data_IF_812881826579
#
_entry.id   IF_812881826579
#
_cell.length_a   1.000
_cell.length_b   1.000
_cell.length_c   1.000
_cell.angle_alpha   90.00
_cell.angle_beta   90.00
_cell.angle_gamma   90.00
#
_symmetry.space_group_name_H-M   'P 1'
#
loop_
_entity.id
_entity.type
_entity.pdbx_description
1 polymer ?
#
# COMPACT_ATOMS: atom_id res chain seq x y z
N UNK A 1 30.18 13.86 -0.28
CA UNK A 1 29.74 13.03 0.33
C UNK A 1 28.42 12.58 -0.17
N UNK A 2 28.21 11.52 -0.59
CA UNK A 2 26.93 11.09 -0.76
C UNK A 2 25.99 10.65 -0.19
N UNK A 3 24.50 11.49 -0.32
CA UNK A 3 23.06 10.52 0.81
C UNK A 3 23.40 9.62 1.16
N UNK A 4 23.82 8.26 0.42
CA UNK A 4 24.26 7.07 1.04
C UNK A 4 25.25 6.64 1.68
N UNK A 5 26.07 7.45 1.99
CA UNK A 5 27.50 7.43 2.66
C UNK A 5 27.38 8.27 4.10
N UNK A 6 26.31 9.07 3.69
CA UNK A 6 26.28 9.39 5.11
C UNK A 6 24.92 8.93 6.17
N UNK A 7 24.15 8.01 5.39
CA UNK A 7 23.21 7.45 6.22
C UNK A 7 24.20 5.95 6.88
N UNK A 8 25.55 5.41 5.96
CA UNK A 8 26.15 4.42 6.77
C UNK A 8 26.79 4.75 7.87
N UNK A 9 27.33 5.80 7.64
CA UNK A 9 28.24 6.20 8.69
C UNK A 9 27.21 6.41 10.21
N UNK A 10 26.01 6.97 10.13
CA UNK A 10 25.12 7.32 11.10
C UNK A 10 24.35 5.93 11.78
N UNK A 11 24.44 4.91 10.69
CA UNK A 11 24.26 3.20 11.20
C UNK A 11 25.42 3.11 12.04
N UNK A 12 26.36 3.11 11.46
CA UNK A 12 28.34 2.62 12.26
C UNK A 12 27.53 3.37 13.56
N UNK A 13 27.15 4.30 14.04
CA UNK A 13 27.27 5.34 15.22
C UNK A 13 26.75 4.90 16.21
N UNK A 14 25.45 3.92 16.20
CA UNK A 14 24.20 3.47 16.48
C UNK A 14 24.39 2.57 17.55
N UNK A 15 24.08 2.41 19.04
CA UNK A 15 24.30 1.18 19.85
C UNK A 15 23.79 0.09 19.33
N UNK A 16 24.57 -1.46 19.47
CA UNK A 16 24.13 -2.45 19.14
C UNK A 16 22.64 -2.80 19.25
N UNK A 17 22.23 -2.57 20.23
CA UNK A 17 20.77 -2.92 20.96
C UNK A 17 19.56 -2.25 19.60
N UNK A 18 20.29 -1.39 19.19
CA UNK A 18 19.47 -0.48 17.86
C UNK A 18 19.20 -0.90 16.80
N UNK A 19 20.24 -1.81 16.14
CA UNK A 19 21.17 -2.44 15.13
C UNK A 19 19.95 -3.06 14.93
N UNK A 20 20.26 -4.73 16.10
CA UNK A 20 19.50 -5.73 16.49
C UNK A 20 17.94 -5.40 16.28
N UNK A 21 17.31 -4.03 16.76
CA UNK A 21 15.83 -3.79 16.69
C UNK A 21 15.19 -3.49 15.37
N UNK A 22 16.15 -2.61 14.78
CA UNK A 22 16.12 -2.54 12.97
C UNK A 22 16.28 -3.68 12.06
N UNK A 23 17.54 -4.34 12.31
CA UNK A 23 17.24 -5.67 11.91
C UNK A 23 16.31 -6.57 12.00
N UNK A 24 15.82 -6.79 13.07
CA UNK A 24 14.22 -7.73 13.43
C UNK A 24 13.23 -7.13 12.58
N UNK A 25 13.08 -6.01 12.19
CA UNK A 25 11.85 -4.99 12.02
C UNK A 25 11.78 -5.24 10.85
N UNK A 26 13.50 -5.19 9.88
CA UNK A 26 13.49 -5.60 8.53
C UNK A 26 13.45 -7.03 8.40
N UNK A 27 13.55 -7.96 9.04
CA UNK A 27 13.34 -8.75 9.01
C UNK A 27 12.08 -9.50 8.85
N UNK A 28 11.46 -9.24 9.73
CA UNK A 28 10.08 -9.12 9.87
C UNK A 28 9.28 -8.45 8.64
N UNK A 29 9.98 -7.82 8.02
CA UNK A 29 8.95 -6.90 6.70
C UNK A 29 9.61 -7.63 5.30
N UNK A 30 10.83 -8.70 5.43
CA UNK A 30 10.70 -9.46 4.54
C UNK A 30 10.10 -10.85 4.55
N UNK A 31 10.02 -11.21 5.80
CA UNK A 31 8.97 -12.43 6.40
C UNK A 31 7.44 -11.92 5.36
N UNK A 32 6.89 -10.67 5.49
CA UNK A 32 5.85 -10.43 4.60
C UNK A 32 5.88 -10.81 2.72
N UNK A 33 7.25 -10.26 2.44
CA UNK A 33 7.40 -10.37 1.27
C UNK A 33 7.45 -11.91 0.49
N UNK A 34 7.51 -12.50 1.20
CA UNK A 34 8.47 -13.86 0.77
C UNK A 34 7.35 -15.09 0.88
N UNK A 35 5.96 -14.85 1.43
CA UNK A 35 4.84 -15.57 1.12
C UNK A 35 4.24 -15.44 0.15
N UNK A 36 4.00 -14.93 -0.70
CA UNK A 36 3.67 -14.30 -2.45
C UNK A 36 3.87 -15.37 -3.56
N UNK A 37 4.31 -16.74 -3.08
CA UNK A 37 4.82 -17.60 -4.24
C UNK A 37 3.72 -18.41 -4.10
N UNK A 38 2.68 -17.87 -5.16
CA UNK A 38 2.02 -19.17 -5.63
C UNK A 38 0.70 -18.52 -6.02
N UNK A 39 0.48 -18.02 -7.29
CA UNK A 39 -1.24 -17.46 -8.14
C UNK A 39 -1.22 -15.98 -8.16
N UNK A 40 -1.16 -15.02 -9.44
CA UNK A 40 -1.80 -13.76 -9.40
C UNK A 40 -2.88 -13.17 -8.11
N UNK A 41 -1.90 -12.46 -8.01
CA UNK A 41 -2.15 -11.78 -6.13
C UNK A 41 -1.46 -10.12 -6.75
N UNK A 42 -1.66 -9.11 -7.87
CA UNK A 42 -1.90 -8.04 -8.09
C UNK A 42 -2.66 -7.45 -7.81
N UNK A 43 -3.46 -7.00 -6.50
CA UNK A 43 -4.74 -6.42 -6.57
C UNK A 43 -5.79 -6.46 -5.13
N UNK A 44 -5.97 -7.51 -4.74
CA UNK A 44 -6.89 -7.77 -3.47
C UNK A 44 -5.82 -8.60 -2.80
N UNK A 45 -6.78 -8.30 -1.38
CA UNK A 45 -6.36 -8.71 0.18
C UNK A 45 -7.43 -10.26 0.09
N UNK A 46 -6.73 -11.40 0.64
CA UNK A 46 -7.52 -12.65 0.78
C UNK A 46 -9.37 -12.19 1.40
N UNK A 47 -9.97 -13.13 0.09
CA UNK A 47 -11.39 -12.88 0.34
C UNK A 47 -11.88 -11.92 0.06
N UNK A 48 -11.70 -10.67 -0.27
CA UNK A 48 -11.71 -9.30 -0.67
C UNK A 48 -13.26 -8.94 -0.99
N UNK A 49 -13.58 -9.91 -2.37
CA UNK A 49 -15.13 -10.48 -3.06
C UNK A 49 -16.15 -10.72 -1.85
N UNK A 50 -15.86 -12.13 -1.37
CA UNK A 50 -16.55 -12.86 -0.28
C UNK A 50 -16.53 -11.81 0.94
N UNK A 51 -16.00 -10.89 1.01
CA UNK A 51 -16.62 -9.86 1.99
C UNK A 51 -17.25 -8.97 1.45
N UNK A 52 -16.92 -8.28 0.70
CA UNK A 52 -17.78 -7.23 0.13
C UNK A 52 -18.97 -7.81 -0.93
N UNK A 53 -19.39 -8.91 -1.01
CA UNK A 53 -20.40 -9.21 -1.88
C UNK A 53 -21.94 -8.26 -0.90
N UNK A 54 -22.73 -7.88 -1.78
CA UNK A 54 -23.51 -7.00 -0.87
C UNK A 54 -23.56 -6.46 -0.17
N UNK A 55 -22.46 -5.94 -0.10
CA UNK A 55 -21.96 -4.86 0.47
C UNK A 55 -22.91 -3.31 0.77
N UNK A 56 -23.58 -3.18 -0.52
CA UNK A 56 -24.67 -2.09 -1.03
C UNK A 56 -25.69 -2.83 -0.80
N UNK A 57 -26.32 -3.71 -1.13
CA UNK A 57 -27.46 -4.21 -1.47
C UNK A 57 -28.54 -3.59 -0.87
N UNK A 58 -28.71 -3.09 0.37
CA UNK A 58 -29.76 -2.89 0.76
C UNK A 58 -29.72 -1.25 1.16
N UNK A 59 -28.76 -0.45 0.50
CA UNK A 59 -28.55 0.66 0.51
C UNK A 59 -29.43 1.50 -0.58
N UNK A 60 -30.26 2.71 -0.52
CA UNK A 60 -31.28 3.24 -1.46
C UNK A 60 -29.84 4.16 -2.57
N UNK A 61 -29.95 3.88 -3.74
CA UNK A 61 -28.87 4.01 -4.85
C UNK A 61 -29.66 6.07 -5.33
N UNK A 62 -28.78 6.70 -4.32
CA UNK A 62 -28.90 8.11 -5.18
C UNK A 62 -28.21 8.47 -5.61
N UNK A 63 -29.17 9.22 -7.13
CA UNK A 63 -28.72 9.51 -8.20
C UNK A 63 -27.71 11.17 -7.63
N UNK A 64 -26.54 11.13 -8.15
CA UNK A 64 -26.20 12.01 -7.88
C UNK A 64 -26.59 13.53 -8.88
N UNK A 65 -26.91 14.73 -8.29
CA UNK A 65 -27.38 16.15 -9.49
C UNK A 65 -26.53 15.89 -10.64
N UNK A 66 -27.72 16.01 -11.87
CA UNK A 66 -27.27 16.21 -13.10
C UNK A 66 -26.21 17.41 -13.30
N UNK A 67 -25.37 17.35 -13.54
CA UNK A 67 -24.53 18.53 -13.81
C UNK A 67 -25.29 19.30 -15.60
N UNK A 68 -25.07 20.13 -15.42
CA UNK A 68 -25.33 21.37 -16.94
C UNK A 68 -24.54 20.27 -18.22
N UNK A 69 -24.64 20.22 -19.32
CA UNK A 69 -24.19 19.75 -20.37
C UNK A 69 -23.24 21.45 -20.79
N UNK A 70 -21.94 20.37 -20.83
CA UNK A 70 -20.44 20.95 -21.21
C UNK A 70 -20.48 21.32 -22.86
N UNK A 71 -20.73 22.18 -22.71
CA UNK A 71 -20.25 22.47 -25.02
C UNK A 71 -18.90 23.02 -24.86
N UNK A 72 -18.32 21.59 -25.77
CA UNK A 72 -16.88 22.28 -26.54
C UNK A 72 -16.60 23.49 -27.58
N UNK A 73 -15.83 23.97 -27.29
CA UNK A 73 -15.85 24.79 -28.00
C UNK A 73 -15.36 24.01 -29.83
N UNK A 74 -15.85 24.90 -30.12
CA UNK A 74 -15.91 24.60 -32.11
C UNK A 74 -14.65 25.47 -32.45
N UNK A 75 -13.72 24.54 -33.38
CA UNK A 75 -12.64 24.87 -33.92
C UNK A 75 -12.51 25.48 -34.94
#
# INVERSE_FOLDING_TARGET
MSTRDALIQELMKQPEKVLRDVRRYLESLTGHESKGGNGASTGWPERYFERTAGAFADEPFERPPQLPFEKREEW
#
